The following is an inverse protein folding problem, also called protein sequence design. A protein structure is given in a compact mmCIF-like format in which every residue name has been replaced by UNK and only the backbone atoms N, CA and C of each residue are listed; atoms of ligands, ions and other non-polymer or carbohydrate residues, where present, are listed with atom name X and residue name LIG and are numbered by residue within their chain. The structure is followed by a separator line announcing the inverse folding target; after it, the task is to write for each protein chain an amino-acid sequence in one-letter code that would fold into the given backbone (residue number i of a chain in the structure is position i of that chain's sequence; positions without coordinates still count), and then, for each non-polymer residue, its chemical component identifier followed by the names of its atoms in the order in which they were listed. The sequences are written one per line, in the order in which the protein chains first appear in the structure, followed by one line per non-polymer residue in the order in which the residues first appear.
data_IF_721265390494
#
_entry.id   IF_721265390494
#
_cell.length_a   1.000
_cell.length_b   1.000
_cell.length_c   1.000
_cell.angle_alpha   90.00
_cell.angle_beta   90.00
_cell.angle_gamma   90.00
#
_symmetry.space_group_name_H-M   'P 1'
#
loop_
_entity.id
_entity.type
_entity.pdbx_description
1 polymer ?
#
# COMPACT_ATOMS: atom_id res chain seq x y z
N UNK A 1 -18.87 5.42 11.38
CA UNK A 1 -17.51 4.19 10.97
C UNK A 1 -16.38 4.39 10.14
N UNK A 2 -15.40 3.89 10.61
CA UNK A 2 -14.60 4.05 9.56
C UNK A 2 -14.33 3.47 8.48
N UNK A 3 -14.38 3.85 7.13
CA UNK A 3 -14.41 2.98 6.16
C UNK A 3 -13.08 2.93 5.12
N UNK A 4 -12.63 1.77 5.45
CA UNK A 4 -11.04 1.51 5.41
C UNK A 4 -11.15 0.05 3.99
N UNK A 5 -10.03 -0.23 3.42
CA UNK A 5 -9.96 -1.28 2.75
C UNK A 5 -8.74 -1.94 2.72
N UNK A 6 -8.57 -3.09 2.87
CA UNK A 6 -7.73 -3.82 3.53
C UNK A 6 -6.89 -4.90 2.16
N UNK A 7 -5.33 -4.80 1.59
CA UNK A 7 -5.29 -4.84 0.39
C UNK A 7 -4.01 -6.06 1.21
N UNK A 8 -3.44 -7.16 0.56
CA UNK A 8 -2.25 -8.54 0.79
C UNK A 8 -2.12 -8.60 -0.61
N UNK A 9 -0.77 -8.11 -0.39
CA UNK A 9 -0.39 -8.60 -2.23
C UNK A 9 1.14 -9.40 -1.67
N UNK A 10 1.33 -10.56 -2.68
CA UNK A 10 2.48 -11.22 -2.20
C UNK A 10 3.30 -11.29 -3.23
N UNK A 11 4.42 -10.95 -3.00
CA UNK A 11 5.83 -10.96 -3.97
C UNK A 11 6.16 -12.41 -4.67
N UNK A 12 6.35 -12.56 -5.54
CA UNK A 12 6.80 -13.86 -5.96
C UNK A 12 8.44 -13.80 -6.33
N UNK A 13 9.57 -14.23 -6.00
CA UNK A 13 10.78 -13.90 -5.84
C UNK A 13 11.36 -14.48 -6.94
N UNK A 14 10.49 -14.61 -8.44
CA UNK A 14 10.92 -14.80 -9.65
C UNK A 14 9.90 -13.83 -10.52
N UNK A 15 9.89 -13.08 -9.69
CA UNK A 15 9.06 -12.07 -10.76
C UNK A 15 9.78 -10.22 -10.17
N UNK A 16 11.11 -10.13 -11.40
CA UNK A 16 11.73 -8.94 -11.15
C UNK A 16 10.84 -7.69 -11.16
N UNK A 17 9.68 -8.01 -11.86
CA UNK A 17 9.50 -6.65 -13.25
C UNK A 17 7.62 -6.94 -12.27
N UNK A 18 7.36 -6.28 -11.21
CA UNK A 18 6.15 -6.24 -11.03
C UNK A 18 5.82 -5.01 -11.64
N UNK A 19 4.00 -5.27 -12.48
CA UNK A 19 3.82 -4.01 -13.05
C UNK A 19 2.81 -3.25 -12.02
N UNK A 20 3.39 -2.54 -10.96
CA UNK A 20 2.72 -1.29 -9.83
C UNK A 20 1.85 -0.75 -10.62
N UNK A 21 1.84 -0.34 -11.57
CA UNK A 21 1.18 0.70 -12.17
C UNK A 21 -0.06 -0.07 -12.85
N UNK A 22 0.04 -1.30 -13.08
CA UNK A 22 -1.33 -1.72 -13.37
C UNK A 22 -2.10 -2.58 -12.23
N UNK A 23 -1.40 -2.54 -11.38
CA UNK A 23 -2.18 -2.99 -9.91
C UNK A 23 -2.64 -1.93 -9.41
N UNK A 24 -1.96 -0.83 -9.72
CA UNK A 24 -3.16 0.09 -8.84
C UNK A 24 -3.66 0.74 -9.79
N UNK A 25 -3.75 0.33 -11.11
CA UNK A 25 -5.46 0.77 -11.85
C UNK A 25 -6.39 -0.38 -11.41
N UNK A 26 -5.77 -1.77 -11.19
CA UNK A 26 -6.84 -2.78 -11.05
C UNK A 26 -7.55 -2.59 -10.12
N UNK A 27 -6.74 -2.24 -8.84
CA UNK A 27 -7.31 -1.80 -7.64
C UNK A 27 -8.43 -0.64 -7.77
N UNK A 28 -7.66 0.51 -8.41
CA UNK A 28 -8.91 1.34 -8.50
C UNK A 28 -10.14 1.31 -9.38
N UNK A 29 -10.01 0.35 -9.77
CA UNK A 29 -10.90 -0.26 -10.92
C UNK A 29 -12.00 -1.06 -10.06
N UNK A 30 -11.60 -1.73 -9.13
CA UNK A 30 -12.38 -2.68 -8.08
C UNK A 30 -13.21 -1.82 -7.22
N UNK A 31 -12.34 -0.62 -6.93
CA UNK A 31 -13.69 0.39 -5.98
C UNK A 31 -14.25 1.18 -6.17
N UNK A 32 -14.02 1.42 -7.34
CA UNK A 32 -15.08 1.96 -8.40
C UNK A 32 -16.41 1.01 -8.75
N UNK A 33 -15.87 0.17 -9.23
CA UNK A 33 -16.94 -0.66 -9.99
C UNK A 33 -17.89 -0.97 -8.87
N UNK A 34 -17.33 -1.50 -7.13
CA UNK A 34 -18.26 -1.67 -6.34
C UNK A 34 -18.75 -1.05 -5.46
N UNK A 35 -18.46 0.60 -5.81
CA UNK A 35 -18.70 1.99 -4.95
C UNK A 35 -17.95 2.22 -4.00
N UNK A 36 -17.26 1.30 -3.84
CA UNK A 36 -16.24 1.50 -2.56
C UNK A 36 -15.16 2.80 -2.57
N UNK A 37 -15.43 3.82 -1.62
CA UNK A 37 -14.79 4.47 -1.45
C UNK A 37 -13.92 4.68 -0.26
N UNK A 38 -12.78 4.02 0.17
CA UNK A 38 -12.41 3.60 1.44
C UNK A 38 -11.66 5.11 1.45
N UNK A 39 -11.86 5.64 3.36
CA UNK A 39 -11.00 7.08 3.34
C UNK A 39 -9.69 6.20 4.16
N UNK A 40 -9.07 5.12 4.36
CA UNK A 40 -7.97 4.70 4.50
C UNK A 40 -7.81 3.08 3.94
N UNK A 41 -6.83 3.04 2.91
CA UNK A 41 -6.49 1.51 2.39
C UNK A 41 -5.21 1.23 3.18
N UNK A 42 -5.29 0.39 3.63
CA UNK A 42 -4.11 -0.53 4.19
C UNK A 42 -3.58 -1.50 3.83
N UNK A 43 -2.14 -1.42 3.45
CA UNK A 43 -1.63 -2.49 2.56
C UNK A 43 -0.21 -3.27 3.12
N UNK A 44 -0.91 -4.55 3.38
CA UNK A 44 -0.02 -5.57 4.03
C UNK A 44 1.24 -6.02 3.68
N UNK A 45 2.50 -6.05 3.90
CA UNK A 45 3.23 -6.50 3.46
C UNK A 45 3.74 -5.37 2.27
N UNK A 46 3.66 -4.34 2.39
CA UNK A 46 3.83 -3.67 1.39
C UNK A 46 5.50 -3.41 0.64
N UNK A 47 6.59 -3.67 1.73
CA UNK A 47 7.63 -3.84 0.81
C UNK A 47 8.45 -2.54 1.07
N UNK A 48 8.91 -2.28 -0.33
CA UNK A 48 9.73 -0.72 -0.67
C UNK A 48 8.86 0.35 -0.92
N UNK A 49 7.47 0.08 -0.63
CA UNK A 49 5.88 1.03 -1.08
C UNK A 49 5.90 1.58 -2.50
N UNK A 50 6.14 0.75 -3.28
CA UNK A 50 5.79 0.98 -4.56
C UNK A 50 4.40 1.33 -4.79
N UNK A 51 3.72 0.88 -4.35
CA UNK A 51 2.17 0.38 -4.78
C UNK A 51 1.51 1.13 -3.56
N UNK A 52 2.35 0.90 -2.62
CA UNK A 52 1.82 2.18 -1.23
C UNK A 52 1.60 3.60 -2.30
N UNK A 53 2.64 4.01 -2.60
CA UNK A 53 2.96 5.14 -3.94
C UNK A 53 1.90 5.64 -4.78
N UNK A 54 1.88 4.74 -5.59
CA UNK A 54 0.54 4.89 -6.78
C UNK A 54 -0.49 5.00 -6.48
N UNK A 55 -0.62 4.39 -5.21
CA UNK A 55 -2.37 4.68 -4.54
C UNK A 55 -2.40 5.94 -3.45
N UNK A 56 -1.48 6.53 -2.84
CA UNK A 56 -1.11 7.60 -2.54
C UNK A 56 -1.39 8.90 -3.51
N UNK A 57 -0.74 8.89 -4.46
CA UNK A 57 -0.67 9.80 -5.68
C UNK A 57 -2.08 9.74 -6.11
N UNK A 58 -2.86 8.70 -6.14
CA UNK A 58 -4.62 8.72 -6.77
C UNK A 58 -5.44 9.42 -6.08
N UNK A 59 -4.75 9.39 -4.57
CA UNK A 59 -5.70 10.32 -3.65
C UNK A 59 -5.86 9.64 -2.07
N UNK A 60 -5.89 8.58 -2.16
CA UNK A 60 -6.10 7.77 -0.71
C UNK A 60 -5.13 7.54 0.17
N UNK A 61 -5.70 7.58 1.09
CA UNK A 61 -4.95 8.05 2.18
C UNK A 61 -4.27 6.21 2.91
N UNK A 62 -3.06 5.80 3.06
CA UNK A 62 -2.10 5.12 3.21
C UNK A 62 -1.31 4.52 4.27
N UNK A 63 -1.94 2.97 4.68
CA UNK A 63 -1.34 2.67 5.81
C UNK A 63 -0.47 1.40 5.00
N UNK A 64 0.98 1.49 5.25
CA UNK A 64 1.72 0.37 4.83
C UNK A 64 2.37 -0.47 6.10
N UNK A 65 2.46 -1.65 6.27
CA UNK A 65 2.91 -2.29 6.85
C UNK A 65 3.89 -3.56 6.44
N UNK A 66 5.12 -3.09 6.86
CA UNK A 66 6.00 -4.47 6.66
C UNK A 66 6.82 -5.15 7.82
N UNK A 67 7.56 -6.48 7.70
CA UNK A 67 8.09 -6.27 9.14
C UNK A 67 9.50 -6.26 8.68
N UNK A 68 10.06 -5.27 7.49
CA UNK A 68 11.39 -5.10 7.26
C UNK A 68 11.95 -3.76 7.85
N UNK A 69 12.47 -2.90 8.59
CA UNK A 69 12.62 -1.63 8.54
C UNK A 69 13.53 -1.38 7.76
N UNK A 70 14.10 -2.06 7.20
CA UNK A 70 15.64 -1.60 5.64
C UNK A 70 14.21 -1.48 4.68
N UNK A 71 12.83 -2.11 4.27
CA UNK A 71 11.91 -1.85 3.12
C UNK A 71 11.39 -0.53 3.70
N UNK A 72 10.61 -0.54 4.85
CA UNK A 72 9.76 0.44 5.33
C UNK A 72 10.67 2.24 4.88
N UNK A 73 12.04 1.86 5.94
CA UNK A 73 12.69 2.97 5.26
C UNK A 73 12.70 3.59 4.33
N UNK A 74 12.81 2.72 3.24
CA UNK A 74 12.69 3.04 1.31
C UNK A 74 11.68 3.66 1.42
N UNK A 75 10.13 2.81 1.66
CA UNK A 75 8.95 3.70 1.44
C UNK A 75 8.94 4.75 1.78
N UNK A 76 9.47 4.79 3.31
CA UNK A 76 9.46 6.55 3.71
C UNK A 76 10.25 7.55 2.99
N UNK A 77 11.43 7.21 2.43
CA UNK A 77 11.77 7.90 1.49
C UNK A 77 11.31 8.25 0.42
N UNK A 78 10.76 7.07 0.00
CA UNK A 78 10.23 7.60 -1.64
C UNK A 78 8.64 8.16 -1.80
N UNK A 79 8.20 8.05 -0.39
CA UNK A 79 6.90 8.78 -0.54
C UNK A 79 7.33 10.06 0.31
N UNK A 80 8.33 10.66 0.78
CA UNK A 80 8.20 11.44 1.76
C UNK A 80 7.87 12.79 1.16
N UNK A 81 7.34 13.27 -0.03
CA UNK A 81 7.19 14.23 -1.04
C UNK A 81 5.30 14.39 -0.96
N UNK A 82 4.92 13.32 -0.81
CA UNK A 82 2.98 13.15 -0.83
C UNK A 82 2.75 13.89 0.70
N UNK A 83 1.07 14.22 0.01
CA UNK A 83 0.42 14.94 0.94
C UNK A 83 -1.02 14.65 0.72
N UNK A 84 -1.69 13.47 1.11
CA UNK A 84 -1.33 12.85 2.61
C UNK A 84 0.03 12.19 2.15
N UNK A 85 1.15 12.27 2.97
CA UNK A 85 1.79 10.97 3.24
C UNK A 85 1.76 9.53 3.52
N UNK A 86 1.54 8.60 3.37
CA UNK A 86 1.89 6.86 3.46
C UNK A 86 2.25 7.29 5.17
N UNK A 87 1.37 6.58 6.32
CA UNK A 87 2.12 6.13 7.60
C UNK A 87 2.77 4.83 7.35
N UNK A 88 3.74 4.19 8.00
CA UNK A 88 4.26 3.19 7.98
C UNK A 88 4.53 2.16 8.93
N UNK A 89 4.36 0.81 9.37
CA UNK A 89 4.60 0.66 10.45
C UNK A 89 5.38 -0.71 10.32
N UNK A 90 6.18 -1.02 11.14
CA UNK A 90 7.10 -2.30 10.83
C UNK A 90 6.23 -2.94 11.96
N UNK A 91 5.55 -4.12 11.40
CA UNK A 91 4.88 -4.91 12.31
C UNK A 91 5.13 -6.37 11.61
N UNK A 92 4.84 -7.17 12.49
CA UNK A 92 4.71 -9.23 11.91
C UNK A 92 2.98 -9.22 11.44
N UNK A 93 2.79 -9.52 10.04
CA UNK A 93 1.85 -9.54 10.19
C UNK A 93 0.59 -10.57 10.85
N UNK A 94 1.61 -11.72 11.30
CA UNK A 94 0.97 -12.63 12.62
C UNK A 94 0.21 -12.10 14.30
N UNK A 95 0.93 -10.28 14.18
CA UNK A 95 0.76 -9.75 15.36
C UNK A 95 -0.62 -8.82 14.68
N UNK A 96 -0.99 -8.76 13.65
CA UNK A 96 -1.87 -7.91 13.26
C UNK A 96 -3.31 -8.44 13.59
N UNK A 97 -4.39 -8.05 14.52
CA UNK A 97 -5.51 -8.61 14.90
C UNK A 97 -6.50 -7.31 14.79
#
# INVERSE_FOLDING_TARGET
MANYAVMAHFYDEFTEDVPYRAWADFIQSVFQKYGAQPEIVLDLACGTGSLTKLLAEAGYDMIGTDMSPEMLAEASEKTASLNPRPLFLCQRMEKLD
#
